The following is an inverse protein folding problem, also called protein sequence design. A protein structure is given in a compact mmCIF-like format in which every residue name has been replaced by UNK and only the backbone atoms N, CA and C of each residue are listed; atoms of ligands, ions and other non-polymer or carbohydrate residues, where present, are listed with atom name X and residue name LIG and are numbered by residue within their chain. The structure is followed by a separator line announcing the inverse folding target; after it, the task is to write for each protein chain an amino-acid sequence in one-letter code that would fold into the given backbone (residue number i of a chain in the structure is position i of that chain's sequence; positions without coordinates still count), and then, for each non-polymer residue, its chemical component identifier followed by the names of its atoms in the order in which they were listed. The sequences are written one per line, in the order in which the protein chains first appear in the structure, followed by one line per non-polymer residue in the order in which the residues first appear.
data_IF_161236110047
#
_entry.id   IF_161236110047
#
_cell.length_a   1.000
_cell.length_b   1.000
_cell.length_c   1.000
_cell.angle_alpha   90.00
_cell.angle_beta   90.00
_cell.angle_gamma   90.00
#
_symmetry.space_group_name_H-M   'P 1'
#
loop_
_entity.id
_entity.type
_entity.pdbx_description
1 polymer ?
#
# COMPACT_ATOMS: atom_id res chain seq x y z
N UNK A 1 -27.93 2.06 -39.63
CA UNK A 1 -26.42 2.59 -39.56
C UNK A 1 -25.72 3.46 -38.25
N UNK A 2 -26.87 4.26 -37.76
CA UNK A 2 -26.68 4.85 -36.31
C UNK A 2 -26.27 4.47 -35.06
N UNK A 3 -27.32 2.80 -34.81
CA UNK A 3 -27.10 2.24 -34.17
C UNK A 3 -25.78 1.29 -34.01
N UNK A 4 -25.60 0.84 -35.22
CA UNK A 4 -24.19 0.34 -35.47
C UNK A 4 -22.67 1.30 -34.89
N UNK A 5 -22.78 2.35 -34.97
CA UNK A 5 -21.82 3.17 -34.89
C UNK A 5 -21.43 3.46 -33.35
N UNK A 6 -22.92 3.34 -32.83
CA UNK A 6 -22.88 3.55 -31.62
C UNK A 6 -22.47 2.49 -30.27
N UNK A 7 -23.42 1.26 -31.08
CA UNK A 7 -22.51 -0.24 -30.40
C UNK A 7 -21.17 -0.15 -30.38
N UNK A 8 -20.39 -0.03 -32.11
CA UNK A 8 -18.89 -0.07 -31.90
C UNK A 8 -18.12 0.87 -31.34
N UNK A 9 -19.00 2.25 -30.92
CA UNK A 9 -18.31 3.39 -29.69
C UNK A 9 -18.14 2.54 -29.14
N UNK A 10 -19.32 2.14 -28.26
CA UNK A 10 -19.49 1.77 -26.75
C UNK A 10 -18.63 0.49 -26.80
N UNK A 11 -18.60 -0.14 -27.61
CA UNK A 11 -17.15 -1.37 -27.64
C UNK A 11 -16.17 -0.65 -27.39
N UNK A 12 -15.92 0.26 -28.74
CA UNK A 12 -14.00 0.47 -28.66
C UNK A 12 -13.77 1.52 -27.43
N UNK A 13 -15.11 2.17 -26.38
CA UNK A 13 -14.53 2.59 -25.47
C UNK A 13 -14.88 1.64 -23.60
N UNK A 14 -15.15 0.28 -24.17
CA UNK A 14 -15.05 -1.19 -23.44
C UNK A 14 -13.12 -1.34 -23.94
N UNK A 15 -12.70 -1.18 -24.72
CA UNK A 15 -11.51 -1.35 -25.26
C UNK A 15 -10.29 -0.89 -24.74
N UNK A 16 -10.86 0.63 -23.99
CA UNK A 16 -9.70 1.49 -23.82
C UNK A 16 -8.99 0.68 -22.36
N UNK A 17 -8.30 0.61 -22.27
CA UNK A 17 -6.85 0.08 -21.79
C UNK A 17 -7.16 0.73 -20.34
N UNK A 18 -7.29 -0.30 -19.07
CA UNK A 18 -7.14 -0.31 -17.65
C UNK A 18 -5.64 0.04 -17.49
N UNK A 19 -5.50 1.37 -17.58
CA UNK A 19 -3.97 1.43 -16.72
C UNK A 19 -4.02 0.91 -15.23
N UNK A 20 -2.17 0.08 -15.03
CA UNK A 20 -2.38 -0.98 -13.83
C UNK A 20 -1.21 -0.02 -13.43
N UNK A 21 -2.00 0.12 -11.62
CA UNK A 21 -1.36 0.53 -10.62
C UNK A 21 -1.26 -0.39 -9.42
N UNK A 22 -0.42 -0.15 -8.22
CA UNK A 22 -0.08 -0.72 -6.91
C UNK A 22 -1.40 -1.71 -6.82
N UNK A 23 -1.54 -2.71 -6.32
CA UNK A 23 -1.60 -3.94 -6.38
C UNK A 23 -2.21 -4.49 -5.11
N UNK A 24 -3.06 -5.04 -4.59
CA UNK A 24 -3.37 -5.24 -3.06
C UNK A 24 -2.85 -6.84 -3.01
N UNK A 25 -2.27 -6.95 -1.61
CA UNK A 25 -1.75 -8.56 -1.03
C UNK A 25 -2.79 -9.05 -0.57
N UNK A 26 -2.58 -10.44 -1.03
CA UNK A 26 -3.66 -11.34 -1.04
C UNK A 26 -3.95 -11.80 0.67
N UNK A 27 -5.02 -11.99 0.82
CA UNK A 27 -5.63 -12.32 2.14
C UNK A 27 -4.44 -13.62 2.51
N UNK A 28 -4.79 -14.00 4.18
CA UNK A 28 -3.80 -14.48 4.45
C UNK A 28 -4.42 -16.49 4.46
N UNK A 29 -4.20 -17.28 4.52
CA UNK A 29 -4.70 -18.45 4.59
C UNK A 29 -6.28 -18.73 5.49
N UNK A 30 -5.37 -18.32 7.04
CA UNK A 30 -6.31 -17.84 7.68
C UNK A 30 -6.76 -16.20 7.88
N UNK A 31 -8.33 -15.53 8.27
CA UNK A 31 -8.44 -14.67 7.80
C UNK A 31 -8.38 -14.23 9.59
N UNK A 32 -8.11 -13.22 9.40
CA UNK A 32 -8.21 -12.44 11.25
C UNK A 32 -8.64 -11.41 11.26
N UNK A 33 -9.47 -11.05 11.85
CA UNK A 33 -10.08 -9.87 12.39
C UNK A 33 -10.07 -9.52 14.05
N UNK A 34 -9.93 -8.38 14.21
CA UNK A 34 -9.33 -7.73 15.75
C UNK A 34 -10.38 -6.23 15.39
N UNK A 35 -11.30 -6.18 16.39
CA UNK A 35 -11.98 -5.38 16.52
C UNK A 35 -11.81 -4.68 18.16
N UNK A 36 -12.02 -3.21 18.43
CA UNK A 36 -12.26 -2.83 19.78
C UNK A 36 -13.31 -1.98 19.88
N UNK A 37 -14.00 -1.44 20.95
CA UNK A 37 -14.70 -0.66 20.83
C UNK A 37 -14.40 0.29 22.13
N UNK A 38 -13.99 1.59 22.79
CA UNK A 38 -13.72 2.14 23.90
C UNK A 38 -14.76 3.29 23.94
N UNK A 39 -15.19 3.32 25.07
CA UNK A 39 -16.34 4.67 25.07
C UNK A 39 -15.58 4.82 27.17
N UNK A 40 -15.92 6.13 27.04
CA UNK A 40 -14.97 6.73 28.30
C UNK A 40 -15.55 7.99 28.49
N UNK A 41 -16.20 8.12 29.71
CA UNK A 41 -16.78 9.58 30.22
C UNK A 41 -15.86 9.84 31.36
N UNK A 42 -14.90 10.73 31.69
CA UNK A 42 -13.66 10.87 32.88
C UNK A 42 -13.72 11.92 32.94
N UNK A 43 -14.10 12.41 34.57
CA UNK A 43 -13.56 13.67 35.12
C UNK A 43 -12.52 13.60 36.10
N UNK A 44 -11.28 14.05 35.41
CA UNK A 44 -10.08 13.78 35.41
C UNK A 44 -8.65 13.58 34.74
N UNK A 45 -8.19 12.56 34.21
CA UNK A 45 -7.26 12.34 33.81
C UNK A 45 -7.90 10.91 32.60
N UNK A 46 -7.75 11.08 31.49
CA UNK A 46 -8.17 10.04 30.37
C UNK A 46 -6.63 9.89 29.79
N UNK A 47 -6.62 8.71 29.51
CA UNK A 47 -5.30 8.16 28.40
C UNK A 47 -6.01 7.09 27.53
N UNK A 48 -5.90 7.46 26.19
CA UNK A 48 -5.69 6.46 25.17
C UNK A 48 -4.51 5.95 24.65
N UNK A 49 -3.92 5.00 24.32
CA UNK A 49 -2.64 5.01 23.58
C UNK A 49 -3.15 3.41 22.52
N UNK A 50 -3.15 3.56 21.36
CA UNK A 50 -3.82 2.43 20.76
C UNK A 50 -2.56 2.27 19.09
N UNK A 51 -1.92 0.99 18.91
CA UNK A 51 -1.11 0.69 17.91
C UNK A 51 -1.35 -0.64 17.30
N UNK A 52 -1.65 -0.45 16.00
CA UNK A 52 -2.00 -2.07 15.05
C UNK A 52 -0.54 -1.88 14.11
N UNK A 53 -0.13 -3.28 13.86
CA UNK A 53 1.35 -2.94 12.77
C UNK A 53 0.43 -3.81 12.23
N UNK A 54 0.51 -4.03 11.03
CA UNK A 54 0.43 -5.27 9.90
C UNK A 54 1.47 -5.43 9.12
N UNK A 55 1.98 -6.56 8.73
CA UNK A 55 3.12 -6.87 7.38
C UNK A 55 2.26 -8.33 7.15
N UNK A 56 2.14 -8.15 5.98
CA UNK A 56 1.76 -9.52 4.83
C UNK A 56 2.72 -8.90 3.70
N UNK A 57 2.74 -10.34 3.03
CA UNK A 57 4.14 -10.40 2.33
C UNK A 57 3.21 -12.32 1.72
N UNK A 58 3.58 -12.50 0.20
CA UNK A 58 3.45 -13.07 -0.45
C UNK A 58 4.64 -14.57 -0.14
N UNK A 59 5.59 -13.86 0.25
CA UNK A 59 6.92 -14.94 0.92
C UNK A 59 6.71 -15.14 2.41
N UNK A 60 7.66 -15.59 2.47
CA UNK A 60 8.39 -15.70 3.80
C UNK A 60 9.09 -14.79 4.83
N UNK A 61 7.54 -14.30 5.52
CA UNK A 61 8.17 -12.71 6.75
C UNK A 61 9.11 -12.61 7.45
N UNK A 62 10.11 -13.53 7.60
CA UNK A 62 11.34 -13.79 8.52
C UNK A 62 12.50 -13.92 7.87
N UNK A 63 12.30 -13.61 6.18
CA UNK A 63 12.93 -12.97 5.22
C UNK A 63 13.01 -11.80 5.34
N UNK A 64 13.25 -10.63 5.95
CA UNK A 64 12.61 -9.47 5.44
C UNK A 64 14.22 -8.74 5.84
N UNK A 65 14.78 -7.59 4.72
CA UNK A 65 13.52 -6.98 3.63
C UNK A 65 14.30 -8.28 2.16
N UNK A 66 13.79 -9.17 1.60
CA UNK A 66 14.36 -9.69 0.39
C UNK A 66 13.42 -9.57 -0.42
N UNK A 67 12.81 -8.30 -1.24
CA UNK A 67 12.02 -8.38 -2.13
C UNK A 67 12.75 -9.23 -3.62
N UNK A 68 12.41 -10.41 -3.08
CA UNK A 68 13.70 -11.32 -4.09
C UNK A 68 14.26 -12.77 -3.00
N UNK A 69 13.33 -13.92 -3.05
CA UNK A 69 14.22 -14.75 -2.73
C UNK A 69 15.00 -15.83 -3.87
N UNK A 70 16.22 -15.53 -3.53
CA UNK A 70 17.21 -16.71 -4.31
C UNK A 70 17.21 -17.75 -3.90
N UNK A 71 16.32 -18.81 -4.57
CA UNK A 71 17.30 -20.23 -3.67
C UNK A 71 17.19 -21.36 -5.18
N UNK A 72 19.02 -21.47 -5.03
CA UNK A 72 19.54 -22.21 -5.74
C UNK A 72 19.54 -23.37 -5.04
N UNK A 73 18.98 -24.14 -5.27
CA UNK A 73 19.67 -25.78 -4.89
C UNK A 73 20.44 -26.31 -5.82
N UNK A 74 21.76 -26.35 -5.48
CA UNK A 74 23.00 -26.49 -6.51
C UNK A 74 23.48 -27.82 -5.61
N UNK A 75 23.51 -28.91 -7.08
CA UNK A 75 23.95 -30.15 -6.04
C UNK A 75 25.61 -30.36 -5.55
N UNK A 76 25.49 -31.02 -4.78
CA UNK A 76 26.94 -31.23 -3.85
C UNK A 76 28.09 -30.65 -5.31
N UNK A 77 28.72 -29.68 -4.87
CA UNK A 77 29.81 -29.77 -5.74
C UNK A 77 29.44 -28.12 -7.03
N UNK A 78 28.34 -27.50 -6.73
CA UNK A 78 28.22 -26.74 -8.19
C UNK A 78 28.04 -25.07 -7.77
N UNK A 79 29.12 -24.47 -8.33
CA UNK A 79 28.68 -22.64 -7.65
C UNK A 79 27.58 -22.48 -8.46
N UNK A 80 26.97 -21.53 -8.10
CA UNK A 80 26.22 -20.51 -8.36
C UNK A 80 26.70 -19.24 -8.56
N UNK A 81 27.19 -18.65 -9.70
CA UNK A 81 27.74 -17.56 -9.91
C UNK A 81 27.10 -16.86 -10.54
N UNK A 82 26.03 -16.04 -10.01
CA UNK A 82 25.47 -14.92 -10.81
C UNK A 82 26.53 -14.33 -11.66
N UNK A 83 26.54 -13.74 -12.77
CA UNK A 83 26.83 -13.01 -13.29
C UNK A 83 26.50 -10.95 -12.97
N UNK A 84 27.89 -10.60 -12.43
CA UNK A 84 27.69 -9.05 -11.86
C UNK A 84 26.48 -8.46 -12.78
N UNK A 85 25.34 -7.88 -11.83
CA UNK A 85 23.98 -7.24 -12.56
C UNK A 85 22.77 -7.89 -12.94
N UNK A 86 23.00 -9.31 -12.24
CA UNK A 86 21.42 -9.82 -12.31
C UNK A 86 21.00 -9.78 -10.69
N UNK A 87 19.86 -8.48 -11.23
CA UNK A 87 18.91 -8.85 -9.66
C UNK A 87 17.70 -10.16 -9.69
N UNK A 88 17.47 -10.07 -8.72
CA UNK A 88 15.89 -10.51 -8.35
C UNK A 88 14.73 -10.03 -9.38
N UNK A 89 14.68 -8.33 -9.45
CA UNK A 89 13.76 -7.58 -9.71
C UNK A 89 13.54 -7.87 -11.69
N UNK A 90 14.64 -8.71 -11.84
CA UNK A 90 14.98 -8.45 -13.55
C UNK A 90 14.95 -9.81 -14.24
N UNK A 91 14.73 -10.13 -13.32
CA UNK A 91 14.53 -12.14 -13.24
C UNK A 91 13.51 -12.69 -12.51
N UNK A 92 12.48 -13.17 -13.54
CA UNK A 92 12.01 -14.10 -12.81
C UNK A 92 11.79 -15.78 -13.12
N UNK A 93 12.14 -17.01 -12.31
CA UNK A 93 12.19 -17.98 -13.27
C UNK A 93 11.91 -19.20 -12.07
N UNK A 94 11.70 -19.69 -12.73
CA UNK A 94 11.02 -21.50 -12.02
C UNK A 94 11.00 -22.93 -12.77
N UNK A 95 12.89 -22.95 -12.62
CA UNK A 95 13.22 -23.74 -13.70
C UNK A 95 13.76 -25.41 -12.51
N UNK A 96 13.38 -26.45 -13.01
CA UNK A 96 13.67 -27.51 -12.67
C UNK A 96 14.69 -28.59 -13.72
N UNK A 97 15.67 -28.49 -13.68
CA UNK A 97 16.38 -28.95 -14.96
C UNK A 97 16.38 -30.75 -13.98
N UNK A 98 16.31 -31.83 -15.12
CA UNK A 98 16.93 -32.91 -14.00
C UNK A 98 17.82 -33.44 -14.62
N UNK A 99 18.28 -33.81 -13.50
CA UNK A 99 19.26 -33.98 -13.04
C UNK A 99 20.51 -33.07 -12.94
N UNK A 100 19.77 -31.66 -12.74
CA UNK A 100 20.14 -30.35 -12.43
C UNK A 100 20.13 -29.84 -11.15
N UNK A 101 20.42 -28.21 -11.38
CA UNK A 101 20.17 -27.18 -10.20
C UNK A 101 18.46 -27.04 -10.54
N UNK A 102 17.65 -26.40 -9.08
CA UNK A 102 16.85 -26.12 -9.18
C UNK A 102 16.69 -24.46 -8.78
N UNK A 103 16.23 -23.80 -10.15
CA UNK A 103 16.57 -22.45 -9.51
C UNK A 103 15.04 -21.64 -9.38
N UNK A 104 15.16 -20.77 -8.92
CA UNK A 104 13.63 -20.17 -8.30
C UNK A 104 14.12 -18.81 -7.92
N UNK A 105 13.55 -18.20 -9.07
CA UNK A 105 13.28 -16.39 -8.09
C UNK A 105 11.72 -15.86 -8.58
N UNK A 106 11.26 -16.06 -7.40
CA UNK A 106 10.13 -15.34 -7.65
C UNK A 106 9.50 -14.22 -7.33
N UNK A 107 8.78 -13.08 -7.77
CA UNK A 107 8.19 -11.92 -7.67
C UNK A 107 7.72 -12.37 -6.17
N UNK A 108 7.71 -11.08 -5.28
CA UNK A 108 7.47 -10.66 -3.96
C UNK A 108 6.18 -9.76 -4.21
N UNK A 109 6.02 -9.15 -3.14
CA UNK A 109 4.60 -8.43 -2.82
C UNK A 109 4.62 -7.87 -1.25
N UNK A 110 4.83 -7.08 -0.82
CA UNK A 110 4.74 -7.05 0.51
C UNK A 110 3.75 -5.27 0.85
N UNK A 111 3.40 -5.95 2.03
CA UNK A 111 2.11 -4.73 2.09
C UNK A 111 2.49 -4.38 3.93
N UNK A 112 3.00 -2.99 4.97
CA UNK A 112 3.36 -2.68 5.99
C UNK A 112 2.26 -1.67 5.74
N UNK A 113 1.62 -1.82 7.14
CA UNK A 113 0.55 -0.83 7.51
C UNK A 113 0.59 -0.72 9.21
N UNK A 114 0.72 0.73 9.15
CA UNK A 114 0.73 0.72 10.82
C UNK A 114 -0.24 2.00 11.17
N UNK A 115 -1.37 1.44 12.45
CA UNK A 115 -1.64 2.97 13.18
C UNK A 115 -1.06 3.11 14.75
N UNK A 116 -1.07 4.41 14.77
CA UNK A 116 -0.39 4.91 16.02
C UNK A 116 -1.81 6.08 16.71
N UNK A 117 -1.75 5.84 17.56
CA UNK A 117 -2.95 6.74 18.33
C UNK A 117 -2.63 6.67 19.53
N UNK A 118 -2.11 8.12 20.39
CA UNK A 118 -2.07 8.46 21.86
C UNK A 118 -3.14 9.65 22.04
N UNK A 119 -3.54 9.48 23.23
CA UNK A 119 -4.81 10.98 23.54
C UNK A 119 -4.26 10.79 25.24
N UNK A 120 -3.80 12.15 25.70
CA UNK A 120 -3.64 12.57 27.24
C UNK A 120 -4.60 13.59 27.22
N UNK A 121 -5.44 13.32 27.89
CA UNK A 121 -6.31 14.61 28.49
C UNK A 121 -6.36 14.63 29.94
N UNK A 122 -5.56 15.62 30.44
CA UNK A 122 -5.30 15.78 32.12
C UNK A 122 -6.34 17.15 32.82
N UNK A 123 -6.95 16.86 34.21
CA UNK A 123 -7.88 17.82 34.51
C UNK A 123 -8.42 18.75 33.96
N UNK A 124 -9.41 17.76 33.23
CA UNK A 124 -10.88 18.25 32.73
C UNK A 124 -11.79 16.88 32.71
N UNK A 125 -13.33 17.79 32.13
CA UNK A 125 -14.20 16.46 31.46
C UNK A 125 -13.57 16.08 30.04
N UNK A 126 -13.75 14.47 29.93
CA UNK A 126 -13.55 13.89 28.92
C UNK A 126 -14.59 12.95 27.91
N UNK A 127 -15.09 13.16 26.97
CA UNK A 127 -15.93 12.04 26.25
C UNK A 127 -15.23 11.25 25.46
N UNK A 128 -14.96 10.15 25.59
CA UNK A 128 -14.15 9.51 24.01
C UNK A 128 -15.01 8.10 23.81
N UNK A 129 -15.19 7.89 22.60
CA UNK A 129 -15.83 7.15 21.86
C UNK A 129 -15.04 6.48 20.41
N UNK A 130 -14.60 5.53 20.41
CA UNK A 130 -13.37 4.81 19.26
C UNK A 130 -14.22 3.66 19.04
N UNK A 131 -14.12 3.36 17.70
CA UNK A 131 -14.49 1.91 17.33
C UNK A 131 -13.46 1.95 15.92
N UNK A 132 -12.81 0.68 16.26
CA UNK A 132 -11.27 -0.01 15.65
C UNK A 132 -11.66 -1.36 15.13
N UNK A 133 -11.46 -1.68 13.85
CA UNK A 133 -11.17 -2.71 13.44
C UNK A 133 -10.20 -2.80 11.90
N UNK A 134 -9.60 -4.14 12.02
CA UNK A 134 -8.54 -4.50 11.56
C UNK A 134 -8.91 -6.16 11.04
N UNK A 135 -9.48 -6.05 10.03
CA UNK A 135 -9.33 -7.42 9.12
C UNK A 135 -8.76 -7.64 7.72
N UNK A 136 -7.60 -9.14 8.08
CA UNK A 136 -7.01 -9.40 6.92
C UNK A 136 -7.61 -10.31 6.46
N UNK A 137 -9.13 -10.41 5.55
CA UNK A 137 -9.85 -11.25 4.84
C UNK A 137 -9.90 -10.07 3.49
N UNK A 138 -10.10 -10.70 2.13
CA UNK A 138 -10.26 -10.29 1.30
C UNK A 138 -11.56 -9.08 0.81
N UNK A 139 -10.77 -7.54 0.49
CA UNK A 139 -12.29 -6.96 0.52
C UNK A 139 -12.32 -6.72 -0.80
N UNK A 140 -13.40 -5.89 -1.01
CA UNK A 140 -14.24 -5.17 -2.26
C UNK A 140 -14.15 -3.79 -2.21
N UNK A 141 -14.00 -3.19 -3.27
CA UNK A 141 -14.32 -1.56 -3.94
C UNK A 141 -15.42 -1.08 -2.44
N UNK A 142 -14.81 -0.37 -1.74
CA UNK A 142 -15.61 0.54 -0.57
C UNK A 142 -15.95 -0.61 0.56
N UNK A 143 -15.10 -1.28 0.77
CA UNK A 143 -14.79 -2.29 2.20
C UNK A 143 -13.57 -1.67 2.51
N UNK A 144 -13.20 -2.00 3.78
CA UNK A 144 -11.66 -2.02 4.67
C UNK A 144 -11.43 -2.48 5.11
N UNK A 145 -10.42 -2.44 5.14
CA UNK A 145 -9.27 -4.23 5.98
C UNK A 145 -9.28 -2.66 7.52
N UNK A 146 -8.61 -1.95 7.25
CA UNK A 146 -8.46 -1.21 8.37
C UNK A 146 -9.50 0.07 8.90
N UNK A 147 -9.85 0.42 9.35
CA UNK A 147 -10.51 1.13 9.97
C UNK A 147 -10.84 1.97 11.84
N UNK A 148 -10.72 2.87 11.59
CA UNK A 148 -10.72 3.75 12.96
C UNK A 148 -11.78 5.07 12.53
N UNK A 149 -12.70 5.00 13.92
CA UNK A 149 -13.18 5.94 13.82
C UNK A 149 -13.72 6.67 15.33
N UNK A 150 -12.57 8.02 15.65
CA UNK A 150 -12.72 8.50 17.19
C UNK A 150 -13.70 9.31 17.13
N UNK A 151 -14.29 9.84 18.18
CA UNK A 151 -14.70 11.15 18.69
C UNK A 151 -14.44 11.34 20.07
N UNK A 152 -13.50 12.30 20.05
CA UNK A 152 -13.01 12.73 21.19
C UNK A 152 -13.10 14.18 21.60
N UNK A 153 -14.38 14.47 22.92
CA UNK A 153 -14.42 16.09 23.26
C UNK A 153 -13.71 15.89 24.76
N UNK A 154 -13.15 17.63 24.76
CA UNK A 154 -12.39 17.82 25.79
C UNK A 154 -12.81 18.98 26.42
N UNK A 155 -13.00 19.17 27.78
CA UNK A 155 -13.11 20.69 28.40
C UNK A 155 -11.88 20.62 29.38
N UNK A 156 -11.09 21.59 30.02
CA UNK A 156 -10.30 21.55 30.98
C UNK A 156 -11.32 22.22 32.07
N UNK A 157 -10.82 21.88 33.40
CA UNK A 157 -11.80 22.86 34.42
C UNK A 157 -11.21 24.21 34.56
N UNK A 158 -12.20 25.25 34.95
CA UNK A 158 -11.49 26.67 34.93
C UNK A 158 -10.41 26.85 36.38
N UNK A 159 -10.29 25.93 37.22
CA UNK A 159 -9.50 25.84 38.61
C UNK A 159 -8.22 25.05 38.33
N UNK A 160 -8.26 24.02 36.91
CA UNK A 160 -7.13 23.44 36.94
C UNK A 160 -6.75 23.74 35.51
N UNK A 161 -5.08 23.60 35.63
CA UNK A 161 -4.37 23.54 33.67
C UNK A 161 -4.89 22.72 33.74
N UNK A 162 -5.87 22.43 32.82
CA UNK A 162 -6.22 21.41 32.33
C UNK A 162 -5.61 21.29 31.29
N UNK A 163 -5.20 20.01 30.17
CA UNK A 163 -4.57 20.04 28.82
C UNK A 163 -5.02 18.77 28.24
N UNK A 164 -5.70 18.85 26.67
CA UNK A 164 -6.00 17.44 26.07
C UNK A 164 -4.31 17.26 24.97
N UNK A 165 -4.07 16.51 24.81
CA UNK A 165 -2.87 16.05 23.32
C UNK A 165 -3.77 14.86 22.88
N UNK A 166 -3.94 14.94 21.54
CA UNK A 166 -4.02 14.10 20.20
C UNK A 166 -3.27 14.22 19.66
N UNK A 167 -2.74 12.59 18.99
CA UNK A 167 -1.81 12.16 18.20
C UNK A 167 -1.56 11.37 17.53
N UNK A 168 -2.22 11.22 16.05
CA UNK A 168 -2.50 9.62 15.32
C UNK A 168 -1.56 9.76 13.79
N UNK A 169 -1.25 8.91 13.55
CA UNK A 169 -0.39 8.63 12.49
C UNK A 169 -1.11 7.06 11.83
N UNK A 170 -1.21 7.50 10.69
CA UNK A 170 -1.82 5.78 9.82
C UNK A 170 -0.83 6.20 8.29
N UNK A 171 -0.23 4.55 8.57
CA UNK A 171 1.33 4.35 7.63
C UNK A 171 1.00 3.27 7.01
N UNK A 172 0.50 3.96 5.70
CA UNK A 172 0.39 2.21 4.44
C UNK A 172 1.68 2.59 3.24
N UNK A 173 2.62 1.03 3.40
CA UNK A 173 3.77 0.98 2.66
C UNK A 173 3.08 -0.42 1.84
N UNK A 174 3.39 -0.04 0.29
CA UNK A 174 3.01 -1.02 -0.56
C UNK A 174 4.20 -1.05 -1.22
N UNK A 175 4.78 -2.75 -1.60
CA UNK A 175 5.92 -2.92 -2.25
C UNK A 175 6.17 -3.96 -3.08
N UNK A 176 6.38 -4.04 -4.18
CA UNK A 176 6.26 -5.34 -5.65
C UNK A 176 7.23 -5.38 -6.38
N UNK A 177 7.73 -6.43 -6.28
CA UNK A 177 8.70 -6.79 -7.35
C UNK A 177 8.23 -7.27 -8.95
N UNK A 178 6.42 -6.90 -8.98
CA UNK A 178 5.51 -7.07 -10.03
C UNK A 178 5.27 -8.23 -10.11
N UNK A 179 3.97 -8.53 -11.04
CA UNK A 179 3.33 -9.99 -11.21
C UNK A 179 2.72 -10.13 -12.25
N UNK A 180 2.65 -11.51 -12.91
CA UNK A 180 1.48 -11.74 -13.73
C UNK A 180 -0.01 -10.82 -13.37
N UNK A 181 -0.70 -10.13 -14.81
CA UNK A 181 -1.75 -9.65 -14.90
C UNK A 181 -2.59 -10.25 -14.98
N UNK A 182 -2.57 -11.57 -15.72
CA UNK A 182 -3.35 -13.03 -15.44
C UNK A 182 -3.97 -13.66 -14.63
N UNK A 183 -2.85 -13.29 -13.74
CA UNK A 183 -3.44 -14.12 -12.43
C UNK A 183 -3.55 -13.38 -11.35
N UNK A 184 -3.87 -12.08 -11.68
CA UNK A 184 -3.97 -10.88 -10.79
C UNK A 184 -5.62 -10.18 -10.85
N UNK A 185 -5.88 -10.18 -12.07
CA UNK A 185 -7.16 -9.48 -12.45
C UNK A 185 -7.98 -10.71 -13.33
N UNK A 186 -9.74 -10.51 -12.88
CA UNK A 186 -10.62 -11.18 -13.00
C UNK A 186 -10.85 -10.62 -14.35
N UNK A 187 -10.70 -9.38 -15.12
CA UNK A 187 -11.04 -9.17 -16.57
C UNK A 187 -9.85 -9.40 -17.47
N UNK A 188 -10.10 -10.19 -18.41
CA UNK A 188 -8.69 -10.81 -19.08
C UNK A 188 -8.32 -9.27 -20.41
N UNK A 189 -8.82 -8.71 -20.60
CA UNK A 189 -8.71 -7.46 -21.40
C UNK A 189 -8.05 -6.60 -20.44
N UNK A 190 -7.54 -6.55 -18.99
CA UNK A 190 -6.86 -5.83 -18.11
C UNK A 190 -5.73 -5.57 -18.37
N UNK A 191 -4.89 -6.24 -19.08
CA UNK A 191 -3.69 -6.61 -19.24
C UNK A 191 -2.91 -5.40 -20.08
N UNK A 192 -3.09 -4.39 -19.31
CA UNK A 192 -2.44 -3.12 -20.02
C UNK A 192 -1.08 -3.00 -20.56
N UNK A 193 -0.24 -3.97 -19.64
CA UNK A 193 1.68 -3.91 -19.86
C UNK A 193 1.90 -4.82 -20.07
N UNK A 194 2.26 -5.23 -21.48
CA UNK A 194 2.75 -6.46 -21.65
C UNK A 194 2.26 -7.53 -21.17
N UNK A 195 1.20 -7.59 -19.91
CA UNK A 195 0.74 -9.19 -19.65
C UNK A 195 0.98 -9.30 -17.85
N UNK A 196 2.10 -7.92 -17.55
CA UNK A 196 2.35 -8.02 -16.39
C UNK A 196 1.98 -6.30 -15.34
N UNK A 197 2.00 -6.35 -13.77
CA UNK A 197 2.00 -5.90 -13.29
C UNK A 197 3.16 -5.05 -12.74
N UNK A 198 3.77 -3.73 -13.04
CA UNK A 198 5.07 -3.29 -13.00
C UNK A 198 5.36 -3.22 -11.44
N UNK A 199 6.49 -3.32 -11.50
CA UNK A 199 6.99 -3.20 -9.72
C UNK A 199 6.51 -1.37 -9.27
N UNK A 200 6.14 -1.55 -7.97
CA UNK A 200 6.07 -0.45 -6.97
C UNK A 200 7.12 -0.42 -5.66
N UNK A 201 6.36 1.34 -5.38
CA UNK A 201 6.78 1.06 -3.55
C UNK A 201 6.96 2.81 -3.34
N UNK A 202 5.04 2.38 -2.78
CA UNK A 202 4.44 3.74 -2.43
C UNK A 202 4.21 3.56 -1.28
N UNK A 203 4.31 4.70 -0.49
CA UNK A 203 4.74 4.67 0.69
C UNK A 203 4.01 6.06 1.39
N UNK A 204 2.53 6.05 2.16
CA UNK A 204 1.60 6.97 2.21
C UNK A 204 1.59 7.00 3.60
N UNK A 205 1.74 8.42 4.48
CA UNK A 205 1.65 8.62 5.49
C UNK A 205 1.26 9.85 6.03
N UNK A 206 0.07 9.34 6.39
CA UNK A 206 -1.40 10.62 7.11
C UNK A 206 -1.19 10.99 8.68
N UNK A 207 -1.60 12.16 9.07
CA UNK A 207 -1.85 11.88 10.44
C UNK A 207 -2.59 13.56 10.72
N UNK A 208 -3.29 13.77 12.36
CA UNK A 208 -3.06 14.92 13.00
C UNK A 208 -2.55 14.81 14.44
N UNK A 209 -2.75 16.24 14.86
CA UNK A 209 -2.30 16.50 16.08
C UNK A 209 -3.22 17.52 17.25
N UNK A 210 -3.24 16.97 17.96
CA UNK A 210 -4.41 18.42 18.49
C UNK A 210 -3.49 18.59 19.86
N UNK A 211 -3.08 20.37 20.24
CA UNK A 211 -3.33 20.02 21.88
C UNK A 211 -3.80 21.30 22.34
N UNK A 212 -4.32 21.73 23.75
CA UNK A 212 -5.19 22.45 23.97
C UNK A 212 -5.72 22.50 24.53
N UNK A 213 -6.75 23.81 25.35
CA UNK A 213 -7.51 23.24 26.97
C UNK A 213 -9.30 22.93 26.68
N UNK A 214 -9.38 22.93 25.19
CA UNK A 214 -11.57 22.39 24.93
C UNK A 214 -10.92 21.94 23.50
N UNK A 215 -11.27 20.94 22.99
CA UNK A 215 -11.76 20.01 21.61
C UNK A 215 -13.27 19.58 21.86
N UNK A 216 -13.73 19.44 20.68
CA UNK A 216 -14.40 18.47 20.18
C UNK A 216 -14.04 18.33 18.61
N UNK A 217 -13.20 16.93 18.26
CA UNK A 217 -12.47 16.65 17.74
C UNK A 217 -13.76 14.56 16.89
N UNK A 218 -13.25 14.97 15.76
CA UNK A 218 -13.45 13.38 15.21
C UNK A 218 -12.95 12.82 14.09
N UNK A 219 -11.88 11.89 14.07
CA UNK A 219 -11.14 11.41 13.46
C UNK A 219 -11.37 10.17 12.78
N UNK A 220 -11.11 10.17 11.51
CA UNK A 220 -11.56 8.68 10.62
C UNK A 220 -9.97 8.39 9.66
N UNK A 221 -10.13 7.07 10.04
CA UNK A 221 -8.69 6.35 9.20
C UNK A 221 -9.10 5.50 8.91
N UNK A 222 -8.85 5.03 7.32
CA UNK A 222 -9.32 4.07 6.53
C UNK A 222 -8.24 3.19 5.57
N UNK A 223 -8.27 1.79 5.51
CA UNK A 223 -7.48 1.64 4.67
C UNK A 223 -7.76 0.16 3.74
N UNK A 224 -7.68 0.01 2.44
CA UNK A 224 -7.93 -1.56 1.50
C UNK A 224 -6.75 -1.90 1.31
N UNK A 225 -6.26 -2.83 1.39
CA UNK A 225 -4.85 -3.01 0.63
C UNK A 225 -5.12 -4.73 0.68
N UNK A 226 -5.84 -5.39 0.81
CA UNK A 226 -5.75 -6.82 1.09
C UNK A 226 -6.61 -7.42 0.32
N UNK A 227 -6.96 -7.68 -1.16
CA UNK A 227 -8.04 -8.25 -2.21
C UNK A 227 -7.30 -9.65 -2.84
N UNK A 228 -8.29 -9.84 -3.34
CA UNK A 228 -8.19 -11.53 -4.12
C UNK A 228 -7.99 -11.17 -5.49
N UNK A 229 -7.89 -9.53 -6.11
CA UNK A 229 -8.16 -9.31 -7.28
C UNK A 229 -7.43 -8.08 -7.37
N UNK A 230 -6.70 -7.70 -7.83
CA UNK A 230 -6.25 -6.60 -8.58
C UNK A 230 -6.85 -5.39 -9.26
N UNK A 231 -8.28 -5.73 -9.71
CA UNK A 231 -9.74 -5.03 -9.99
C UNK A 231 -9.87 -4.44 -8.51
N UNK A 232 -9.41 -4.69 -7.23
CA UNK A 232 -10.11 -3.86 -6.18
C UNK A 232 -8.88 -2.51 -5.99
N UNK A 233 -9.00 -1.40 -6.13
CA UNK A 233 -7.85 -0.42 -5.46
C UNK A 233 -7.19 -0.63 -4.37
N UNK A 234 -5.89 -0.31 -4.12
CA UNK A 234 -5.69 0.16 -2.60
C UNK A 234 -5.90 1.41 -2.29
N UNK A 235 -6.38 1.38 -1.02
CA UNK A 235 -7.00 3.34 -0.66
C UNK A 235 -5.99 3.68 1.05
N UNK A 236 -5.55 4.56 0.96
CA UNK A 236 -5.79 4.85 2.77
C UNK A 236 -5.90 6.26 2.34
N UNK A 237 -7.26 6.05 3.52
CA UNK A 237 -7.57 7.60 4.01
C UNK A 237 -7.65 8.51 5.28
N UNK A 238 -7.44 9.68 5.20
CA UNK A 238 -7.80 9.79 6.66
C UNK A 238 -8.00 11.20 6.72
N UNK A 239 -9.37 11.49 7.95
CA UNK A 239 -9.97 12.70 8.08
C UNK A 239 -9.75 13.32 9.00
N UNK A 240 -10.00 14.50 9.46
CA UNK A 240 -9.44 15.24 10.93
C UNK A 240 -10.86 16.61 11.20
N UNK A 241 -11.88 16.26 11.71
CA UNK A 241 -12.63 17.83 11.60
C UNK A 241 -12.72 18.31 13.58
N UNK A 242 -12.22 19.21 14.02
CA UNK A 242 -12.40 19.44 15.07
C UNK A 242 -12.58 21.22 15.29
N UNK A 243 -12.77 21.52 16.78
CA UNK A 243 -13.01 22.70 17.01
C UNK A 243 -12.58 22.80 18.67
N UNK A 244 -11.99 24.19 18.76
CA UNK A 244 -11.40 24.36 20.20
C UNK A 244 -10.57 25.74 20.16
N UNK A 245 -9.93 25.15 21.45
CA UNK A 245 -9.03 26.29 21.92
C UNK A 245 -7.60 25.69 22.19
N UNK A 246 -6.28 25.94 21.17
CA UNK A 246 -5.54 25.08 21.40
C UNK A 246 -4.47 25.30 20.06
N UNK A 247 -3.81 24.46 19.72
CA UNK A 247 -2.97 24.29 18.41
C UNK A 247 -3.62 23.22 17.74
N UNK A 248 -3.80 22.74 16.50
CA UNK A 248 -4.45 21.76 15.93
C UNK A 248 -3.07 21.82 14.89
N UNK A 249 -2.99 20.20 14.03
CA UNK A 249 -2.08 19.79 13.06
C UNK A 249 -2.32 18.88 11.93
N UNK A 250 -2.29 18.95 11.02
CA UNK A 250 -2.57 17.75 9.94
C UNK A 250 -1.91 17.95 8.59
N UNK A 251 -1.58 16.37 8.49
CA UNK A 251 -0.49 16.50 7.60
C UNK A 251 -0.56 15.18 6.30
N UNK A 252 -0.02 15.31 5.60
CA UNK A 252 -0.07 14.34 4.18
C UNK A 252 1.73 14.26 3.61
N UNK A 253 1.90 13.01 3.86
CA UNK A 253 3.56 12.59 3.27
C UNK A 253 2.90 11.52 2.40
N UNK A 254 3.24 11.72 1.20
CA UNK A 254 3.17 10.48 0.02
C UNK A 254 4.53 10.33 -0.86
N UNK A 255 4.96 9.46 -1.27
CA UNK A 255 5.93 9.10 -2.68
C UNK A 255 5.13 7.64 -3.12
N UNK A 256 5.03 7.87 -4.62
CA UNK A 256 5.15 6.95 -5.48
C UNK A 256 5.98 7.00 -6.25
N UNK A 257 6.51 5.70 -6.15
CA UNK A 257 7.28 5.07 -7.11
C UNK A 257 6.83 3.78 -7.95
N UNK A 258 6.31 4.26 -9.49
CA UNK A 258 6.16 3.20 -10.02
C UNK A 258 6.30 2.59 -11.01
N UNK A 259 6.74 1.33 -11.77
CA UNK A 259 7.37 1.06 -12.90
C UNK A 259 6.40 1.07 -14.04
N UNK A 260 6.92 0.79 -14.97
CA UNK A 260 6.34 0.72 -16.42
C UNK A 260 6.96 -0.90 -16.98
N UNK A 261 6.26 -1.43 -17.60
CA UNK A 261 6.75 -2.71 -18.23
C UNK A 261 7.81 -2.61 -19.53
N UNK A 262 8.98 -3.61 -19.56
CA UNK A 262 10.06 -3.59 -20.20
C UNK A 262 9.80 -4.22 -21.19
N UNK A 263 10.55 -4.80 -21.66
CA UNK A 263 10.73 -5.50 -23.45
C UNK A 263 11.11 -6.73 -22.30
N UNK A 264 10.30 -7.77 -22.64
CA UNK A 264 10.47 -9.17 -22.05
C UNK A 264 10.93 -10.44 -22.85
N UNK A 265 11.73 -11.30 -22.10
CA UNK A 265 12.28 -12.63 -23.28
C UNK A 265 11.54 -13.44 -22.38
N UNK A 266 11.42 -14.60 -23.07
CA UNK A 266 11.37 -16.02 -22.79
C UNK A 266 12.30 -16.40 -22.84
N UNK A 267 12.96 -17.24 -21.54
CA UNK A 267 14.34 -18.23 -22.64
C UNK A 267 13.96 -19.97 -22.51
N UNK A 268 12.86 -20.32 -21.37
CA UNK A 268 13.14 -21.26 -20.88
C UNK A 268 11.29 -22.05 -20.99
N UNK A 269 10.62 -22.64 -22.14
CA UNK A 269 9.18 -23.28 -21.78
C UNK A 269 9.00 -24.66 -21.81
N UNK A 270 7.77 -25.28 -21.12
CA UNK A 270 7.38 -26.38 -20.64
C UNK A 270 8.37 -27.23 -21.06
N UNK A 271 8.72 -28.57 -20.75
CA UNK A 271 8.52 -28.83 -19.22
C UNK A 271 9.33 -28.69 -18.13
N UNK A 272 10.13 -27.84 -18.63
CA UNK A 272 11.75 -27.44 -17.51
C UNK A 272 11.24 -26.24 -16.80
N UNK A 273 10.02 -25.49 -16.99
CA UNK A 273 10.18 -24.30 -15.92
C UNK A 273 9.36 -23.15 -17.29
N UNK A 274 9.46 -22.14 -16.33
CA UNK A 274 9.46 -20.41 -17.16
C UNK A 274 10.91 -20.05 -16.54
N UNK A 275 10.67 -19.15 -17.68
CA UNK A 275 11.83 -17.58 -17.57
C UNK A 275 11.10 -16.38 -18.02
N UNK A 276 11.05 -15.59 -17.12
CA UNK A 276 10.99 -14.21 -17.73
C UNK A 276 12.08 -13.04 -17.03
N UNK A 277 12.96 -12.42 -18.42
CA UNK A 277 13.76 -11.52 -18.26
C UNK A 277 13.57 -10.48 -18.97
N UNK A 278 13.58 -8.99 -17.85
CA UNK A 278 13.13 -7.79 -18.20
C UNK A 278 14.35 -7.41 -18.39
N UNK A 279 13.95 -6.25 -20.16
CA UNK A 279 15.04 -5.19 -20.43
C UNK A 279 14.39 -3.40 -20.49
N UNK A 280 15.66 -3.23 -20.07
CA UNK A 280 15.02 -0.99 -19.72
C UNK A 280 16.03 -1.01 -21.00
N UNK A 281 14.51 -0.49 -22.24
CA UNK A 281 15.42 0.30 -22.98
C UNK A 281 15.59 1.73 -23.05
N UNK A 282 15.58 2.10 -21.67
CA UNK A 282 15.66 3.17 -21.71
C UNK A 282 17.10 3.49 -21.28
N UNK A 283 17.53 2.89 -20.71
CA UNK A 283 19.59 2.54 -20.43
C UNK A 283 20.01 2.17 -21.48
N UNK A 284 19.84 1.92 -22.62
CA UNK A 284 20.17 1.73 -24.08
C UNK A 284 21.35 1.05 -23.45
N UNK A 285 22.08 0.15 -22.72
CA UNK A 285 23.02 -0.34 -22.49
C UNK A 285 23.24 -1.77 -22.94
N UNK A 286 22.21 -2.78 -23.35
CA UNK A 286 22.72 -3.68 -24.29
C UNK A 286 21.59 -4.89 -24.12
N UNK A 287 21.20 -5.22 -25.49
CA UNK A 287 20.58 -6.61 -25.76
C UNK A 287 21.33 -7.98 -25.09
N UNK A 288 20.83 -8.67 -24.21
CA UNK A 288 20.57 -10.03 -23.80
C UNK A 288 20.51 -10.73 -25.40
N UNK A 289 21.21 -11.40 -25.79
CA UNK A 289 21.88 -12.61 -25.34
C UNK A 289 23.28 -12.54 -25.25
N UNK A 290 24.24 -11.58 -25.84
CA UNK A 290 25.43 -11.27 -26.05
C UNK A 290 26.83 -10.54 -24.81
N UNK A 291 25.89 -8.95 -24.26
CA UNK A 291 26.82 -8.56 -23.41
C UNK A 291 25.59 -8.38 -22.18
N UNK A 292 26.30 -8.80 -20.90
CA UNK A 292 25.63 -8.64 -19.61
C UNK A 292 25.74 -7.02 -19.48
N UNK A 293 25.50 -6.58 -19.65
CA UNK A 293 26.38 -4.79 -18.89
C UNK A 293 24.61 -3.80 -18.83
N UNK A 294 24.47 -3.43 -17.58
CA UNK A 294 23.89 -2.46 -16.93
C UNK A 294 22.72 -1.77 -17.10
N UNK A 295 21.61 -2.48 -17.94
CA UNK A 295 20.50 -1.76 -18.42
C UNK A 295 19.08 -3.30 -18.49
N UNK A 296 19.33 -4.08 -17.54
CA UNK A 296 17.99 -4.70 -17.72
C UNK A 296 17.50 -4.81 -16.37
N UNK A 297 16.20 -4.85 -16.31
CA UNK A 297 15.19 -4.30 -15.58
C UNK A 297 13.72 -3.93 -15.98
N UNK A 298 12.86 -3.34 -14.83
CA UNK A 298 11.45 -2.56 -14.96
C UNK A 298 12.05 -1.23 -15.07
N UNK A 299 11.53 -0.38 -15.53
CA UNK A 299 11.97 1.13 -15.86
C UNK A 299 10.84 1.70 -14.61
N UNK A 300 11.27 3.18 -14.08
CA UNK A 300 10.52 3.77 -13.53
C UNK A 300 9.68 4.45 -14.50
N UNK A 301 8.65 4.58 -13.90
CA UNK A 301 7.09 5.13 -14.83
C UNK A 301 6.79 6.26 -14.59
N UNK A 302 6.90 6.58 -12.92
CA UNK A 302 6.18 7.38 -12.10
C UNK A 302 7.07 8.00 -10.96
N UNK A 303 7.42 8.94 -10.36
CA UNK A 303 8.09 9.51 -9.45
C UNK A 303 7.78 10.78 -8.63
N UNK A 304 6.48 10.07 -7.83
CA UNK A 304 5.73 11.58 -7.15
C UNK A 304 5.94 11.75 -6.10
N UNK A 305 5.87 13.30 -5.21
CA UNK A 305 6.15 12.91 -3.91
C UNK A 305 5.56 14.53 -3.54
N UNK A 306 4.60 14.01 -2.48
CA UNK A 306 3.53 14.84 -2.28
C UNK A 306 3.67 15.08 -0.97
N UNK A 307 4.02 16.77 -0.17
CA UNK A 307 3.89 16.77 1.56
C UNK A 307 3.26 17.96 1.59
N UNK A 308 2.19 18.10 2.40
CA UNK A 308 1.22 19.63 3.29
C UNK A 308 0.96 19.07 4.36
N UNK A 309 1.55 19.88 5.35
CA UNK A 309 0.73 20.33 6.86
C UNK A 309 -0.08 21.38 6.85
N UNK A 310 -0.97 21.88 7.15
CA UNK A 310 -1.70 22.50 7.83
C UNK A 310 -1.69 22.94 9.10
N UNK A 311 -1.63 24.23 9.61
CA UNK A 311 -1.56 24.18 11.53
C UNK A 311 -2.45 25.33 11.58
N UNK A 312 -3.36 25.22 12.76
CA UNK A 312 -4.09 26.45 13.21
C UNK A 312 -3.72 26.71 15.02
N UNK A 313 -4.01 27.61 15.16
CA UNK A 313 -3.75 27.95 16.51
C UNK A 313 -4.51 29.33 17.31
N UNK A 314 -5.04 29.22 18.64
CA UNK A 314 -5.76 30.33 18.64
C UNK A 314 -7.32 29.59 19.18
N UNK A 315 -7.81 30.51 19.23
CA UNK A 315 -9.33 30.22 18.74
C UNK A 315 -9.99 29.40 17.72
N UNK A 316 -9.98 27.71 17.74
CA UNK A 316 -10.41 27.60 15.92
C UNK A 316 -12.20 27.27 15.93
N UNK A 317 -12.54 28.08 15.65
CA UNK A 317 -14.09 27.75 14.97
C UNK A 317 -14.20 26.29 14.09
N UNK A 318 -13.31 26.41 13.29
CA UNK A 318 -13.25 25.34 12.32
C UNK A 318 -12.29 24.72 11.85
N UNK A 319 -11.58 23.25 12.34
CA UNK A 319 -10.33 23.00 11.25
C UNK A 319 -10.74 21.51 10.53
N UNK A 320 -10.98 21.37 9.48
CA UNK A 320 -11.04 20.39 8.30
C UNK A 320 -10.44 20.32 7.82
N UNK A 321 -9.60 18.63 7.59
CA UNK A 321 -8.49 18.55 6.99
C UNK A 321 -9.23 16.99 6.29
N UNK A 322 -9.51 16.39 5.11
CA UNK A 322 -9.25 14.82 4.49
C UNK A 322 -8.61 14.78 3.49
N UNK A 323 -8.31 13.91 3.65
CA UNK A 323 -6.76 13.15 2.64
C UNK A 323 -7.25 11.76 2.11
N UNK A 324 -6.95 11.28 1.12
CA UNK A 324 -7.29 10.33 0.28
C UNK A 324 -6.28 10.02 -0.58
N UNK A 325 -5.69 8.44 -0.75
CA UNK A 325 -4.83 8.62 -1.64
C UNK A 325 -5.53 6.89 -2.24
N UNK A 326 -6.01 6.57 -3.59
CA UNK A 326 -6.23 5.23 -4.13
C UNK A 326 -5.35 5.02 -4.99
N UNK A 327 -4.87 3.88 -5.24
CA UNK A 327 -4.15 3.29 -5.72
C UNK A 327 -4.44 2.21 -6.91
N UNK A 328 -4.54 1.87 -8.44
CA UNK A 328 -5.02 0.46 -9.06
C UNK A 328 -5.68 1.11 -9.79
N UNK A 329 -6.62 0.29 -10.70
CA UNK A 329 -6.74 0.05 -11.99
C UNK A 329 -7.67 1.86 -12.32
N UNK A 330 -7.04 2.55 -12.72
CA UNK A 330 -8.20 3.43 -13.60
C UNK A 330 -8.44 2.94 -14.70
N UNK A 331 -9.95 2.30 -14.63
CA UNK A 331 -10.68 2.44 -15.81
C UNK A 331 -10.93 3.59 -16.44
N UNK A 332 -10.40 4.02 -17.69
CA UNK A 332 -9.95 5.06 -18.69
C UNK A 332 -11.61 4.89 -19.39
#
# INVERSE_FOLDING_TARGET
MKKLSIIAFTLAILIVGMAMAADPINATTETQGISTTTGAVVMGTMTNSETIVFTGSTMDLRDNPPLGAIGAVVPPGGVVIWPPGMNPNNFWVEVNIPGGPTIVSLPERQAVMSYTESILADNGYSEFNEMQSMDTGNKVVNQDNFKSTEQFDYVAFSDAMGRATTSESLLLDLVSQGSLAADRFICPFATGDQGFIPPYCNVYEMGSSFTGTQVSEITQANTNFIAKSADVPTEVGYSVGLSGTGSAAAWINTHVMEGRTAAYYWDVEEPIGYDYQFWNYDMNTGAFPYEILGGSGWMQGVDLVYKEKTTASGVIEAFSKSMAIQDGVRRL
#
